data_IF_993861649709
#
_entry.id   IF_993861649709
#
_cell.length_a   1.000
_cell.length_b   1.000
_cell.length_c   1.000
_cell.angle_alpha   90.00
_cell.angle_beta   90.00
_cell.angle_gamma   90.00
#
_symmetry.space_group_name_H-M   'P 1'
#
loop_
_entity.id
_entity.type
_entity.pdbx_description
1 polymer ?
#
# COMPACT_ATOMS: atom_id res chain seq x y z
N UNK A 1 32.84 -6.33 -35.63
CA UNK A 1 31.51 -6.58 -36.08
C UNK A 1 31.25 -5.11 -36.88
N UNK A 2 30.39 -5.53 -37.90
CA UNK A 2 30.28 -4.54 -38.85
C UNK A 2 29.41 -3.29 -38.33
N UNK A 3 29.94 -2.01 -38.84
CA UNK A 3 29.65 -0.72 -38.10
C UNK A 3 27.84 -0.70 -38.14
N UNK A 4 27.45 -0.98 -38.62
CA UNK A 4 25.62 -1.76 -38.84
C UNK A 4 25.32 -1.91 -37.08
N UNK A 5 26.08 -3.47 -37.54
CA UNK A 5 25.44 -4.50 -35.79
C UNK A 5 25.86 -3.18 -34.64
N UNK A 6 27.12 -2.38 -34.19
CA UNK A 6 27.19 -1.31 -33.29
C UNK A 6 25.50 -0.42 -32.89
N UNK A 7 26.02 0.25 -34.31
CA UNK A 7 24.14 0.88 -34.36
C UNK A 7 23.19 0.21 -33.98
N UNK A 8 22.81 -0.98 -34.49
CA UNK A 8 21.25 -1.49 -34.02
C UNK A 8 21.34 -1.77 -32.65
N UNK A 9 22.72 -2.41 -31.77
CA UNK A 9 22.95 -2.30 -30.55
C UNK A 9 22.87 -1.20 -30.03
N UNK A 10 23.23 0.39 -30.16
CA UNK A 10 23.00 1.17 -29.23
C UNK A 10 21.65 1.77 -29.73
N UNK A 11 20.93 1.47 -30.77
CA UNK A 11 19.40 2.00 -30.88
C UNK A 11 18.40 0.96 -29.66
N UNK A 12 18.83 -0.26 -29.36
CA UNK A 12 18.26 -1.38 -28.41
C UNK A 12 18.40 -1.32 -27.45
N UNK A 13 19.70 -0.51 -27.09
CA UNK A 13 19.55 0.40 -25.60
C UNK A 13 19.03 1.15 -25.06
N UNK A 14 19.37 1.89 -25.93
CA UNK A 14 18.59 3.40 -26.14
C UNK A 14 17.16 2.74 -25.64
N UNK A 15 16.24 2.43 -26.69
CA UNK A 15 15.11 1.70 -26.33
C UNK A 15 14.94 1.24 -25.25
N UNK A 16 15.45 0.52 -24.61
CA UNK A 16 15.30 -0.66 -23.36
C UNK A 16 15.78 0.38 -21.93
N UNK A 17 16.69 1.71 -22.14
CA UNK A 17 16.51 2.78 -21.14
C UNK A 17 15.44 3.71 -21.11
N UNK A 18 15.09 3.83 -22.20
CA UNK A 18 13.80 4.92 -22.74
C UNK A 18 12.57 4.24 -22.00
N UNK A 19 12.05 3.10 -22.29
CA UNK A 19 11.29 2.16 -21.57
C UNK A 19 11.19 1.88 -20.19
N UNK A 20 12.41 1.72 -19.96
CA UNK A 20 12.40 1.46 -18.31
C UNK A 20 12.46 3.11 -17.69
N UNK A 21 13.24 4.07 -18.59
CA UNK A 21 12.71 5.50 -17.97
C UNK A 21 10.98 5.98 -17.58
N UNK A 22 10.72 5.88 -18.70
CA UNK A 22 9.05 6.10 -18.45
C UNK A 22 8.64 5.21 -17.90
N UNK A 23 8.76 3.63 -17.76
CA UNK A 23 7.80 2.81 -16.58
C UNK A 23 8.31 3.37 -15.01
N UNK A 24 9.86 3.77 -14.85
CA UNK A 24 9.39 4.27 -13.27
C UNK A 24 9.35 5.20 -13.32
N UNK A 25 8.75 6.44 -13.99
CA UNK A 25 8.35 7.61 -14.06
C UNK A 25 6.87 7.55 -13.79
N UNK A 26 6.01 6.94 -14.56
CA UNK A 26 4.52 6.30 -14.67
C UNK A 26 4.70 5.82 -13.28
N UNK A 27 5.28 4.74 -12.93
CA UNK A 27 4.84 4.06 -11.33
C UNK A 27 4.71 5.62 -10.45
N UNK A 28 5.47 6.08 -9.89
CA UNK A 28 6.03 7.65 -8.75
C UNK A 28 4.91 8.24 -9.51
N UNK A 29 4.01 8.66 -10.12
CA UNK A 29 3.14 9.89 -10.37
C UNK A 29 2.01 8.90 -10.12
N UNK A 30 1.83 7.56 -10.48
CA UNK A 30 0.55 6.50 -9.87
C UNK A 30 0.91 6.25 -8.48
N UNK A 31 1.94 5.90 -7.62
CA UNK A 31 2.34 6.35 -6.23
C UNK A 31 1.69 7.65 -5.57
N UNK A 32 2.10 8.98 -6.38
CA UNK A 32 1.45 9.80 -5.80
C UNK A 32 0.17 10.30 -5.82
N UNK A 33 -0.56 9.60 -6.85
CA UNK A 33 -2.25 9.88 -6.71
C UNK A 33 -2.67 8.83 -5.44
N UNK A 34 -2.24 8.11 -4.69
CA UNK A 34 -2.88 7.33 -3.81
C UNK A 34 -2.60 8.29 -2.43
N UNK A 35 -3.62 8.31 -1.84
CA UNK A 35 -3.85 8.52 -0.20
C UNK A 35 -4.48 6.75 0.67
N UNK A 36 -3.47 7.83 1.66
CA UNK A 36 -4.13 6.76 3.31
C UNK A 36 -5.20 7.14 4.35
N UNK A 37 -6.21 6.99 4.60
CA UNK A 37 -7.01 7.56 5.33
C UNK A 37 -6.82 6.64 6.42
N UNK A 38 -6.68 7.40 7.59
CA UNK A 38 -6.76 6.32 8.87
C UNK A 38 -8.59 6.06 9.75
N UNK A 39 -8.44 5.16 9.86
CA UNK A 39 -9.68 4.78 10.35
C UNK A 39 -9.49 4.52 11.84
N UNK A 40 -8.82 4.06 12.53
CA UNK A 40 -8.78 3.67 13.60
C UNK A 40 -6.98 3.26 14.07
N UNK A 41 -6.69 3.66 15.36
CA UNK A 41 -5.61 3.28 15.94
C UNK A 41 -5.64 2.59 16.95
N UNK A 42 -4.82 1.43 17.25
CA UNK A 42 -4.93 0.70 18.41
C UNK A 42 -3.63 0.04 18.90
N UNK A 43 -3.18 0.48 20.14
CA UNK A 43 -1.70 0.94 20.95
C UNK A 43 -1.74 -0.42 21.38
N UNK A 44 -0.58 -1.02 21.58
CA UNK A 44 0.17 -2.64 21.92
C UNK A 44 -0.17 -2.87 23.30
N UNK A 45 0.04 -3.50 24.36
CA UNK A 45 -0.32 -3.42 25.52
C UNK A 45 1.02 -2.44 26.35
N UNK A 46 2.15 -2.89 25.37
CA UNK A 46 3.46 -2.50 26.16
C UNK A 46 4.19 -1.24 25.32
N UNK A 47 2.70 -0.49 24.61
CA UNK A 47 2.82 1.02 23.69
C UNK A 47 3.94 0.82 22.63
N UNK A 48 4.75 -0.09 22.72
CA UNK A 48 5.83 -0.22 21.76
C UNK A 48 5.54 -0.30 20.05
N UNK A 49 4.63 -0.27 20.34
CA UNK A 49 3.76 -0.09 18.65
C UNK A 49 2.32 0.21 18.40
N UNK A 50 1.54 0.23 17.35
CA UNK A 50 0.47 0.62 17.52
C UNK A 50 -0.17 -0.25 15.70
N UNK A 51 -1.37 -1.04 15.80
CA UNK A 51 -2.11 -1.09 14.61
C UNK A 51 -2.50 0.10 14.27
N UNK A 52 -2.85 0.22 12.53
CA UNK A 52 -2.98 1.24 12.25
C UNK A 52 -4.42 0.73 11.26
N UNK A 53 -5.73 0.96 11.23
CA UNK A 53 -6.52 0.61 10.33
C UNK A 53 -6.36 1.98 9.41
N UNK A 54 -6.98 1.85 7.93
CA UNK A 54 -6.75 2.93 7.40
C UNK A 54 -7.63 1.93 5.66
N UNK A 55 -8.10 3.12 4.90
CA UNK A 55 -8.61 3.12 3.48
C UNK A 55 -7.42 3.36 2.96
N UNK A 56 -7.50 2.82 1.88
CA UNK A 56 -6.12 3.15 0.33
C UNK A 56 -7.03 3.64 -0.72
N UNK A 57 -7.09 4.92 -1.32
CA UNK A 57 -7.88 5.27 -2.47
C UNK A 57 -6.70 5.80 -3.69
N UNK A 58 -6.26 5.17 -4.44
CA UNK A 58 -5.81 5.56 -5.57
C UNK A 58 -6.32 6.20 -6.88
N UNK A 59 -7.22 6.66 -6.61
CA UNK A 59 -8.38 7.44 -7.30
C UNK A 59 -9.03 6.24 -8.03
N UNK A 60 -9.62 7.51 -9.39
CA UNK A 60 -10.69 6.66 -10.22
C UNK A 60 -11.38 5.59 -10.64
N UNK A 61 -10.09 4.64 -10.64
CA UNK A 61 -9.70 3.09 -11.76
C UNK A 61 -9.69 2.35 -10.81
N UNK A 62 -9.36 2.81 -9.58
CA UNK A 62 -8.92 1.98 -8.35
C UNK A 62 -9.77 1.42 -7.59
N UNK A 63 -10.25 1.02 -7.14
CA UNK A 63 -11.55 0.75 -6.10
C UNK A 63 -10.54 1.03 -4.61
N UNK A 64 -11.49 1.50 -3.45
CA UNK A 64 -10.95 1.29 -2.22
C UNK A 64 -10.89 0.13 -1.45
N UNK A 65 -9.39 0.07 -0.88
CA UNK A 65 -9.33 -1.48 -0.37
C UNK A 65 -8.98 -1.32 1.69
N UNK A 66 -9.24 -1.65 2.62
CA UNK A 66 -8.78 -1.73 4.06
C UNK A 66 -7.74 -2.19 3.75
N UNK A 67 -6.92 -1.70 4.54
CA UNK A 67 -5.84 -2.17 4.74
C UNK A 67 -5.36 -1.92 6.50
N UNK A 68 -4.64 -2.92 6.80
CA UNK A 68 -3.83 -3.01 8.58
C UNK A 68 -2.77 -3.10 8.26
N UNK A 69 -1.64 -2.32 9.24
CA UNK A 69 -0.11 -1.94 9.24
C UNK A 69 0.06 -2.02 10.99
N UNK A 70 1.30 -3.10 10.81
CA UNK A 70 1.53 -2.91 12.55
C UNK A 70 2.81 -1.60 12.05
N UNK A 71 3.46 -0.85 12.86
CA UNK A 71 4.02 0.06 12.84
C UNK A 71 4.93 0.61 14.35
N UNK A 72 5.96 0.89 14.72
CA UNK A 72 6.28 1.80 15.60
C UNK A 72 5.32 2.67 16.23
N UNK A 73 5.27 2.92 17.35
CA UNK A 73 4.09 3.98 18.04
C UNK A 73 4.86 5.71 17.76
N UNK A 74 5.95 5.81 16.98
CA UNK A 74 6.29 7.03 17.09
C UNK A 74 6.47 7.03 15.87
N UNK A 75 6.29 6.31 15.00
CA UNK A 75 6.27 6.07 13.54
C UNK A 75 4.97 6.94 12.76
N UNK A 76 5.37 7.71 11.50
CA UNK A 76 4.10 8.05 11.03
C UNK A 76 3.44 6.98 10.47
N UNK A 77 2.05 6.97 9.75
CA UNK A 77 1.59 6.35 8.77
C UNK A 77 2.31 6.55 7.10
N UNK A 78 3.33 5.59 6.43
CA UNK A 78 3.75 6.04 5.07
C UNK A 78 2.33 5.71 3.99
N UNK A 79 2.35 6.65 2.82
CA UNK A 79 1.56 6.55 1.92
C UNK A 79 1.68 5.44 1.16
N UNK A 80 1.69 3.78 1.89
CA UNK A 80 1.69 2.49 0.91
C UNK A 80 1.35 1.98 1.47
N UNK A 81 1.33 0.61 0.91
CA UNK A 81 0.38 -0.53 1.22
C UNK A 81 0.45 -1.06 2.71
N UNK A 82 -0.45 -1.35 3.08
CA UNK A 82 -0.78 -2.20 4.29
C UNK A 82 0.07 -3.64 4.78
N UNK A 83 0.85 -3.85 5.65
CA UNK A 83 2.20 -5.03 6.14
C UNK A 83 1.85 -5.82 6.79
N UNK A 84 0.10 -5.47 7.50
CA UNK A 84 -0.60 -6.77 8.38
C UNK A 84 -1.73 -7.03 7.04
N UNK A 85 -2.30 -6.65 6.66
CA UNK A 85 -3.63 -6.85 6.36
C UNK A 85 -3.67 -6.12 4.89
N UNK A 86 -4.71 -6.40 3.68
CA UNK A 86 -5.06 -6.00 2.70
C UNK A 86 -6.30 -6.72 2.21
N UNK A 87 -7.78 -6.04 2.26
CA UNK A 87 -8.78 -6.19 1.13
C UNK A 87 -9.30 -5.27 0.75
N UNK A 88 -10.23 -5.54 -0.08
CA UNK A 88 -11.27 -5.19 -0.46
C UNK A 88 -12.62 -5.85 -0.39
N UNK A 89 -13.90 -4.75 -0.86
CA UNK A 89 -15.10 -5.62 -0.53
C UNK A 89 -15.37 -6.41 -2.25
N UNK A 90 -14.48 -6.56 -3.22
CA UNK A 90 -14.42 -7.21 -4.63
C UNK A 90 -15.87 -6.95 -5.70
N UNK A 91 -15.72 -5.40 -5.47
CA UNK A 91 -17.07 -5.13 -6.10
C UNK A 91 -18.57 -5.16 -5.57
N UNK A 92 -18.63 -4.72 -4.13
CA UNK A 92 -19.87 -5.13 -3.43
C UNK A 92 -20.05 -6.69 -2.97
N UNK A 93 -19.03 -7.57 -3.29
CA UNK A 93 -19.59 -9.41 -2.71
C UNK A 93 -19.44 -9.48 -1.28
N UNK A 94 -18.64 -8.91 -0.73
CA UNK A 94 -18.11 -8.82 1.07
C UNK A 94 -18.74 -7.30 1.21
N UNK A 95 -19.50 -7.75 2.29
CA UNK A 95 -20.35 -6.19 3.27
C UNK A 95 -19.13 -5.03 3.57
N UNK A 96 -19.91 -4.48 2.98
CA UNK A 96 -18.79 -2.50 3.40
C UNK A 96 -19.37 -1.53 3.80
N UNK A 97 -19.12 -0.46 4.44
CA UNK A 97 -19.20 0.56 4.47
C UNK A 97 -19.53 1.61 3.86
N UNK A 98 -19.92 2.95 3.83
CA UNK A 98 -19.86 3.70 2.82
C UNK A 98 -18.62 3.86 2.12
N UNK A 99 -18.66 3.24 0.81
CA UNK A 99 -17.57 3.57 -0.41
C UNK A 99 -16.53 2.33 0.00
N UNK A 100 -17.55 1.19 -0.08
CA UNK A 100 -16.95 -0.63 -0.22
C UNK A 100 -15.54 -0.47 0.80
N UNK A 101 -15.58 0.50 1.94
CA UNK A 101 -14.85 0.25 3.33
C UNK A 101 -15.28 -1.03 4.24
N UNK A 102 -14.42 -2.16 3.88
CA UNK A 102 -14.73 -3.42 4.98
C UNK A 102 -14.82 -2.87 6.09
N UNK A 103 -15.42 -3.88 6.67
CA UNK A 103 -15.37 -3.28 8.89
C UNK A 103 -14.09 -4.36 8.95
N UNK A 104 -13.10 -3.75 9.66
CA UNK A 104 -12.36 -4.58 10.24
C UNK A 104 -12.08 -4.42 11.47
N UNK A 105 -11.65 -5.56 12.80
CA UNK A 105 -11.67 -5.24 14.10
C UNK A 105 -9.99 -5.92 13.91
N UNK A 106 -9.66 -5.07 14.95
CA UNK A 106 -8.13 -5.98 15.91
C UNK A 106 -7.74 -6.42 17.16
N UNK A 107 -7.10 -7.01 17.19
CA UNK A 107 -6.97 -7.08 18.90
C UNK A 107 -6.14 -7.74 18.93
N UNK A 108 -4.93 -6.88 19.92
CA UNK A 108 -3.69 -7.49 20.61
C UNK A 108 -4.01 -8.94 21.23
N UNK A 109 -2.91 -10.22 21.02
CA UNK A 109 -3.29 -11.09 21.67
C UNK A 109 -2.05 -11.16 22.71
N UNK A 110 -2.07 -11.12 24.07
CA UNK A 110 -1.48 -11.04 24.91
C UNK A 110 -1.50 -12.67 25.87
N UNK A 111 -0.54 -13.26 26.09
CA UNK A 111 -0.49 -14.42 26.90
C UNK A 111 -0.90 -14.09 28.26
N UNK A 112 -1.29 -12.59 28.86
CA UNK A 112 -1.73 -12.09 29.95
C UNK A 112 -2.54 -11.33 30.43
N UNK A 113 -4.02 -12.53 29.68
CA UNK A 113 -4.79 -12.02 30.34
C UNK A 113 -5.41 -12.02 32.32
N UNK A 114 -4.68 -10.74 32.47
CA UNK A 114 -4.36 -10.56 33.99
C UNK A 114 -4.04 -9.37 34.49
N UNK A 115 -4.76 -8.70 35.49
CA UNK A 115 -4.36 -7.26 36.45
C UNK A 115 -4.65 -6.17 35.19
N UNK A 116 -4.94 -5.17 35.42
CA UNK A 116 -5.76 -4.38 35.65
C UNK A 116 -5.95 -3.82 37.19
#
# INVERSE_FOLDING_TARGET
MKKWKKVCLYIFVGLIVLVGLTAFLLNRLADGMCGNKIIKEVKSPNQNNRIIIFVRDCGATTGFSTHASVINSEQSLANEGGNLFSADAAHGKAPSGQGNELIVEVAWQDNNFGNF
#
